data_IF_038795515588
#
_entry.id   IF_038795515588
#
_cell.length_a   1.000
_cell.length_b   1.000
_cell.length_c   1.000
_cell.angle_alpha   90.00
_cell.angle_beta   90.00
_cell.angle_gamma   90.00
#
_symmetry.space_group_name_H-M   'P 1'
#
loop_
_entity.id
_entity.type
_entity.pdbx_description
1 polymer ?
#
# COMPACT_ATOMS: atom_id res chain seq x y z
N UNK A 1 4.51 8.54 -24.94
CA UNK A 1 3.54 9.48 -23.65
C UNK A 1 2.71 8.66 -23.20
N UNK A 2 2.65 8.54 -21.87
CA UNK A 2 1.93 7.97 -20.98
C UNK A 2 1.22 9.23 -19.98
N UNK A 3 -0.09 9.20 -19.60
CA UNK A 3 -0.32 9.63 -18.22
C UNK A 3 -0.48 9.44 -16.91
N UNK A 4 0.02 9.85 -16.62
CA UNK A 4 0.58 10.12 -14.86
C UNK A 4 -0.16 11.33 -14.54
N UNK A 5 -0.28 11.21 -12.66
CA UNK A 5 -0.09 12.48 -11.33
C UNK A 5 1.15 12.47 -11.29
N UNK A 6 1.65 13.87 -11.78
CA UNK A 6 2.42 14.71 -11.64
C UNK A 6 2.52 15.60 -10.56
N UNK A 7 3.45 15.87 -9.66
CA UNK A 7 3.40 16.66 -8.45
C UNK A 7 4.76 17.44 -8.72
N UNK A 8 4.42 18.46 -9.21
CA UNK A 8 6.02 19.47 -9.94
C UNK A 8 5.85 21.15 -8.62
N UNK A 9 6.67 21.61 -8.98
CA UNK A 9 7.34 22.75 -7.70
C UNK A 9 8.38 22.43 -6.57
N UNK A 10 7.69 22.49 -5.54
CA UNK A 10 8.53 22.73 -4.19
C UNK A 10 8.01 22.15 -3.77
N UNK A 11 8.44 21.69 -1.70
CA UNK A 11 7.39 21.43 -0.71
C UNK A 11 6.87 22.61 -0.07
N UNK A 12 5.32 22.86 0.00
CA UNK A 12 4.89 24.33 0.36
C UNK A 12 4.39 24.62 -1.05
N UNK A 13 4.78 24.58 -2.07
CA UNK A 13 4.34 25.21 -3.49
C UNK A 13 4.13 23.85 -4.63
N UNK A 14 3.52 23.30 -4.42
CA UNK A 14 3.50 21.99 -5.35
C UNK A 14 2.20 22.15 -5.87
N UNK A 15 2.45 21.64 -7.39
CA UNK A 15 1.31 21.81 -8.27
C UNK A 15 1.42 20.17 -8.31
N UNK A 16 -0.39 19.86 -8.63
CA UNK A 16 -0.48 18.40 -8.77
C UNK A 16 -1.33 18.42 -9.75
N UNK A 17 -1.37 17.62 -11.11
CA UNK A 17 -2.08 17.68 -12.17
C UNK A 17 -1.91 16.04 -12.96
N UNK A 18 -2.95 15.74 -13.61
CA UNK A 18 -3.07 14.56 -14.20
C UNK A 18 -2.68 15.41 -15.35
N UNK A 19 -1.29 14.90 -16.39
CA UNK A 19 0.09 14.76 -17.47
C UNK A 19 -0.22 13.81 -18.42
N UNK A 20 0.08 14.18 -19.81
CA UNK A 20 0.35 13.30 -20.66
C UNK A 20 2.33 13.94 -20.34
N UNK A 21 2.63 12.46 -20.22
CA UNK A 21 4.47 12.26 -19.94
C UNK A 21 5.13 12.00 -20.91
N UNK A 22 6.22 12.34 -21.63
CA UNK A 22 6.82 12.00 -22.35
C UNK A 22 7.58 10.72 -21.95
N UNK A 23 7.99 9.60 -22.36
CA UNK A 23 8.59 8.26 -21.84
C UNK A 23 10.27 8.60 -21.61
N UNK A 24 10.37 9.98 -22.30
CA UNK A 24 12.20 10.50 -22.43
C UNK A 24 12.23 10.71 -21.03
N UNK A 25 11.12 11.06 -20.16
CA UNK A 25 11.46 11.50 -18.74
C UNK A 25 11.15 10.40 -17.50
N UNK A 26 10.90 9.26 -17.90
CA UNK A 26 10.91 8.26 -17.12
C UNK A 26 12.35 8.03 -16.65
N UNK A 27 12.67 7.68 -15.09
CA UNK A 27 13.88 8.26 -14.20
C UNK A 27 14.64 6.35 -14.38
N UNK A 28 15.82 6.33 -14.12
CA UNK A 28 16.54 5.41 -14.32
C UNK A 28 15.95 4.11 -13.86
N UNK A 29 16.45 3.05 -14.44
CA UNK A 29 15.80 1.64 -14.03
C UNK A 29 16.25 0.59 -15.15
N UNK A 30 16.09 -0.21 -14.69
CA UNK A 30 16.69 -1.42 -15.70
C UNK A 30 15.35 -2.51 -16.11
N UNK A 31 14.00 -1.75 -15.49
CA UNK A 31 13.01 -2.70 -16.13
C UNK A 31 11.77 -1.61 -16.07
N UNK A 32 11.39 -1.88 -17.55
CA UNK A 32 10.20 -0.62 -17.67
C UNK A 32 8.62 -1.30 -17.74
N UNK A 33 7.51 -1.02 -16.63
CA UNK A 33 6.40 -2.13 -16.86
C UNK A 33 5.39 -0.83 -17.33
N UNK A 34 4.48 -1.29 -17.80
CA UNK A 34 3.54 -0.94 -18.29
C UNK A 34 2.32 -1.10 -16.65
N UNK A 35 1.59 -0.38 -16.50
CA UNK A 35 0.94 -0.29 -15.25
C UNK A 35 -0.28 -0.48 -15.23
N UNK A 36 -1.02 -1.25 -14.75
CA UNK A 36 -2.39 -2.23 -14.82
C UNK A 36 -3.07 -1.93 -13.88
N UNK A 37 -2.54 -1.46 -12.44
CA UNK A 37 -3.14 -1.18 -11.45
C UNK A 37 -2.47 -0.65 -10.29
N UNK A 38 -2.27 0.43 -9.71
CA UNK A 38 -2.15 0.74 -8.35
C UNK A 38 -3.10 0.83 -7.24
N UNK A 39 -2.76 1.26 -6.02
CA UNK A 39 -3.57 1.56 -4.86
C UNK A 39 -3.30 2.93 -4.28
N UNK A 40 -4.37 3.23 -3.79
CA UNK A 40 -4.18 4.35 -2.61
C UNK A 40 -3.98 4.08 -1.51
N UNK A 41 -3.17 4.96 -0.64
CA UNK A 41 -2.29 4.79 0.80
C UNK A 41 -2.71 6.14 0.95
N UNK A 42 -2.59 6.33 2.56
CA UNK A 42 -2.56 7.42 3.34
C UNK A 42 -1.49 7.93 2.61
N UNK A 43 0.15 7.62 3.04
CA UNK A 43 0.86 8.37 1.94
C UNK A 43 0.82 9.06 0.93
N UNK A 44 -0.33 8.30 -0.47
CA UNK A 44 0.18 9.21 -1.59
C UNK A 44 -1.04 10.39 -1.33
N UNK A 45 -1.90 10.44 -0.44
CA UNK A 45 -2.72 10.79 -0.06
C UNK A 45 -1.55 12.54 0.59
N UNK A 46 -0.92 11.90 1.61
CA UNK A 46 0.32 12.97 2.17
C UNK A 46 1.28 13.58 1.31
N UNK A 47 1.57 12.63 0.18
CA UNK A 47 2.57 13.26 -0.95
C UNK A 47 1.62 14.04 -1.85
N UNK A 48 0.71 13.94 -2.50
CA UNK A 48 -0.10 14.15 -3.18
C UNK A 48 -0.74 15.99 -2.81
N UNK A 49 -1.27 15.87 -1.20
CA UNK A 49 -1.75 16.83 -0.93
C UNK A 49 -0.19 18.08 0.16
N UNK A 50 0.86 17.68 -0.14
CA UNK A 50 1.79 17.84 0.43
C UNK A 50 1.58 18.17 1.84
N UNK A 51 0.93 17.78 2.65
CA UNK A 51 1.04 17.76 4.39
C UNK A 51 1.77 17.37 4.95
N UNK A 52 2.64 16.48 3.95
CA UNK A 52 3.73 15.73 4.89
C UNK A 52 4.99 15.25 3.82
N UNK A 53 6.38 15.26 4.14
CA UNK A 53 7.38 15.39 3.24
C UNK A 53 7.89 14.26 2.94
N UNK A 54 6.64 13.95 1.66
CA UNK A 54 6.48 12.43 1.37
C UNK A 54 7.20 12.31 0.02
N UNK A 55 7.28 13.31 -1.26
CA UNK A 55 7.87 13.66 -1.85
C UNK A 55 9.09 14.08 -1.85
N UNK A 56 10.42 13.61 -2.28
CA UNK A 56 11.86 14.03 -1.83
C UNK A 56 12.51 14.23 -2.62
N UNK A 57 12.06 14.13 -4.59
CA UNK A 57 12.52 15.15 -5.39
C UNK A 57 11.29 15.30 -5.97
N UNK A 58 11.49 16.63 -6.53
CA UNK A 58 10.38 16.77 -8.20
C UNK A 58 11.08 16.97 -9.13
N UNK A 59 10.22 16.92 -10.33
CA UNK A 59 9.04 16.51 -10.68
C UNK A 59 8.55 15.25 -10.02
N UNK A 60 7.47 14.59 -9.70
CA UNK A 60 7.47 13.08 -8.61
C UNK A 60 6.24 12.85 -9.28
N UNK A 61 6.48 11.22 -9.70
CA UNK A 61 4.61 10.26 -9.96
C UNK A 61 4.35 9.59 -8.27
N UNK A 62 3.42 9.79 -7.82
CA UNK A 62 3.21 9.22 -6.44
C UNK A 62 2.80 8.22 -6.68
N UNK A 63 1.98 7.26 -5.58
CA UNK A 63 1.88 5.91 -6.06
C UNK A 63 3.04 5.20 -5.13
N UNK A 64 2.66 4.41 -4.35
CA UNK A 64 3.32 3.55 -3.53
C UNK A 64 3.81 1.77 -3.91
N UNK A 65 2.29 1.38 -4.77
CA UNK A 65 2.45 0.30 -5.14
C UNK A 65 2.10 0.08 -6.65
N UNK A 66 2.41 -0.58 -6.89
CA UNK A 66 1.79 -0.94 -8.32
C UNK A 66 1.75 -2.12 -8.85
N UNK A 67 1.05 -2.92 -9.85
CA UNK A 67 0.96 -4.17 -10.71
C UNK A 67 0.99 -4.04 -11.74
N UNK A 68 1.57 -4.76 -13.02
CA UNK A 68 1.62 -4.53 -14.66
C UNK A 68 2.36 -5.33 -15.26
N UNK A 69 2.57 -5.21 -16.02
CA UNK A 69 3.03 -6.43 -17.01
C UNK A 69 4.88 -5.44 -17.46
N UNK A 70 6.01 -6.05 -17.62
CA UNK A 70 6.94 -5.87 -18.24
C UNK A 70 7.24 -5.36 -19.60
N UNK A 71 7.61 -4.33 -20.09
CA UNK A 71 7.59 -4.16 -22.00
C UNK A 71 9.36 -3.56 -21.80
N UNK A 72 9.29 -3.75 -21.23
CA UNK A 72 11.38 -3.94 -21.36
C UNK A 72 12.28 -3.96 -20.12
N UNK A 73 13.22 -4.80 -20.45
CA UNK A 73 14.19 -4.74 -19.31
C UNK A 73 15.72 -4.90 -19.46
N UNK A 74 16.37 -5.00 -19.27
CA UNK A 74 18.26 -5.02 -19.06
C UNK A 74 18.56 -6.07 -17.86
N UNK A 75 17.10 -6.38 -17.17
CA UNK A 75 17.23 -7.00 -15.65
C UNK A 75 17.64 -8.65 -16.29
N UNK A 76 18.90 -9.05 -15.51
CA UNK A 76 18.33 -10.80 -16.07
C UNK A 76 17.51 -11.73 -15.46
N UNK A 77 16.74 -11.44 -14.57
CA UNK A 77 15.57 -11.97 -13.83
C UNK A 77 14.43 -11.74 -14.43
N UNK A 78 13.96 -10.92 -14.88
CA UNK A 78 13.01 -9.97 -15.55
C UNK A 78 13.04 -9.71 -17.41
N UNK A 79 12.20 -10.01 -17.72
CA UNK A 79 11.52 -10.42 -19.29
C UNK A 79 10.62 -9.20 -20.05
N UNK A 80 10.25 -9.09 -21.03
CA UNK A 80 9.31 -8.81 -21.79
C UNK A 80 7.61 -9.67 -21.41
N UNK A 81 6.70 -9.46 -21.29
CA UNK A 81 5.75 -9.95 -20.85
C UNK A 81 5.52 -10.65 -19.39
N UNK A 82 6.54 -10.03 -18.81
CA UNK A 82 6.48 -10.80 -17.15
C UNK A 82 5.25 -10.08 -16.16
N UNK A 83 4.60 -10.94 -15.40
CA UNK A 83 3.27 -10.08 -14.69
C UNK A 83 4.59 -9.61 -13.14
N UNK A 84 4.65 -8.19 -12.63
CA UNK A 84 4.97 -7.70 -11.77
C UNK A 84 4.23 -6.95 -10.68
N UNK A 85 4.75 -6.90 -9.54
CA UNK A 85 4.51 -6.75 -8.25
C UNK A 85 5.11 -5.88 -8.03
N UNK A 86 5.33 -4.31 -6.95
CA UNK A 86 5.70 -3.53 -6.19
C UNK A 86 5.63 -2.94 -5.20
N UNK A 87 5.71 -3.32 -4.17
CA UNK A 87 4.56 -2.44 -2.86
C UNK A 87 6.26 -1.98 -1.82
N UNK A 88 6.21 -0.34 -2.01
CA UNK A 88 7.13 0.38 -1.00
C UNK A 88 8.58 0.98 -1.59
N UNK A 89 9.45 0.52 -1.03
CA UNK A 89 10.95 0.59 -2.17
C UNK A 89 11.13 2.14 -1.94
N UNK A 90 10.67 3.01 -1.41
CA UNK A 90 10.85 4.36 -1.71
C UNK A 90 10.17 5.12 -3.04
N UNK A 91 9.43 3.90 -3.55
CA UNK A 91 8.80 4.67 -4.62
C UNK A 91 7.74 5.49 -4.44
N UNK A 92 7.21 6.39 -5.15
CA UNK A 92 5.91 7.68 -4.99
C UNK A 92 7.28 8.22 -4.13
N UNK A 93 8.05 8.04 -3.60
CA UNK A 93 8.92 9.12 -2.42
C UNK A 93 10.34 10.10 -3.49
N UNK A 94 11.16 8.89 -3.32
CA UNK A 94 12.35 8.82 -4.19
C UNK A 94 12.92 8.93 -5.64
N UNK A 95 11.35 8.05 -6.01
CA UNK A 95 11.70 7.30 -7.62
C UNK A 95 9.64 7.61 -7.92
N UNK A 96 9.65 7.77 -8.86
CA UNK A 96 8.71 8.04 -9.67
C UNK A 96 8.01 6.72 -9.14
N UNK A 97 6.74 6.69 -9.07
CA UNK A 97 5.08 5.80 -8.41
C UNK A 97 4.81 5.15 -9.43
N UNK A 98 3.47 4.53 -8.87
CA UNK A 98 2.67 3.67 -9.68
C UNK A 98 1.40 3.91 -9.76
N UNK A 99 1.25 5.58 -9.67
CA UNK A 99 0.09 6.50 -9.83
C UNK A 99 0.24 7.04 -11.48
N UNK A 100 0.71 6.16 -12.43
CA UNK A 100 0.86 6.50 -13.77
C UNK A 100 0.76 5.38 -14.73
N UNK A 101 0.51 5.70 -15.94
CA UNK A 101 0.43 4.01 -16.71
C UNK A 101 1.52 3.16 -17.02
N UNK A 102 2.71 3.90 -16.83
CA UNK A 102 3.89 3.53 -17.14
C UNK A 102 5.12 3.87 -16.06
N UNK A 103 5.90 2.84 -15.17
CA UNK A 103 7.27 3.19 -14.67
C UNK A 103 8.35 2.69 -15.15
N UNK A 104 9.24 3.28 -14.29
CA UNK A 104 10.75 2.47 -15.25
C UNK A 104 11.30 2.68 -13.68
N UNK A 105 12.12 1.07 -13.56
CA UNK A 105 12.19 0.79 -11.65
C UNK A 105 13.54 -0.14 -11.35
N UNK A 106 13.96 -0.33 -10.68
CA UNK A 106 15.06 -1.57 -10.50
C UNK A 106 14.04 -2.56 -10.29
N UNK A 107 14.81 -3.86 -11.00
CA UNK A 107 14.54 -5.20 -11.12
C UNK A 107 14.48 -5.69 -9.32
N UNK A 108 15.87 -5.27 -8.46
CA UNK A 108 15.54 -5.59 -7.30
C UNK A 108 14.66 -5.03 -6.62
N UNK A 109 13.47 -4.33 -7.06
CA UNK A 109 12.61 -4.15 -6.03
C UNK A 109 11.07 -4.65 -6.57
N UNK A 110 11.19 -5.42 -7.86
CA UNK A 110 9.91 -5.96 -8.48
C UNK A 110 9.88 -7.53 -8.09
N UNK A 111 9.11 -7.70 -7.48
CA UNK A 111 8.55 -9.32 -7.35
C UNK A 111 7.56 -9.77 -8.57
N UNK A 112 7.54 -11.01 -8.86
CA UNK A 112 7.18 -11.78 -10.01
C UNK A 112 5.51 -12.02 -9.24
N UNK A 113 4.64 -11.52 -10.32
CA UNK A 113 2.83 -11.60 -9.90
C UNK A 113 2.62 -13.07 -9.49
N UNK A 114 2.49 -14.02 -8.63
CA UNK A 114 2.15 -15.17 -7.91
C UNK A 114 0.45 -15.42 -8.55
N UNK A 115 0.74 -16.56 -9.37
CA UNK A 115 -0.95 -17.47 -9.16
C UNK A 115 -0.96 -17.70 -7.81
N UNK A 116 -2.55 -17.72 -7.36
CA UNK A 116 -3.45 -17.63 -8.54
C UNK A 116 -4.07 -15.78 -8.32
N UNK A 117 -3.56 -15.07 -8.04
CA UNK A 117 -3.21 -13.81 -8.16
C UNK A 117 -3.25 -12.72 -9.25
N UNK A 118 -4.48 -12.05 -9.87
CA UNK A 118 -4.37 -11.06 -10.74
C UNK A 118 -4.16 -10.23 -10.12
N UNK A 119 -3.02 -8.92 -10.80
CA UNK A 119 -3.12 -7.58 -10.74
C UNK A 119 -3.71 -6.78 -10.44
N UNK A 120 -5.01 -7.08 -10.26
CA UNK A 120 -6.03 -6.54 -9.78
C UNK A 120 -6.20 -6.67 -8.25
N UNK A 121 -6.21 -8.05 -7.62
CA UNK A 121 -5.85 -9.12 -6.49
C UNK A 121 -4.57 -8.09 -5.80
N UNK A 122 -3.72 -8.34 -6.36
CA UNK A 122 -2.75 -8.00 -5.82
C UNK A 122 -2.70 -6.65 -5.32
N UNK A 123 -3.39 -5.56 -6.33
CA UNK A 123 -3.27 -4.46 -5.88
C UNK A 123 -4.50 -4.02 -4.70
N UNK A 124 -5.29 -4.78 -4.88
CA UNK A 124 -6.40 -4.96 -3.55
C UNK A 124 -5.74 -4.92 -2.19
N UNK A 125 -5.05 -6.52 -2.08
CA UNK A 125 -3.89 -6.45 -1.09
C UNK A 125 -2.72 -5.01 -0.88
N UNK A 126 -2.38 -4.67 -1.84
CA UNK A 126 -1.71 -3.54 -2.00
C UNK A 126 -0.32 -3.29 -0.36
N UNK A 127 -0.12 -2.15 0.09
CA UNK A 127 1.44 -2.22 1.03
C UNK A 127 0.03 -2.20 2.28
N UNK A 128 -1.20 -1.81 2.72
CA UNK A 128 -1.75 -2.22 3.50
C UNK A 128 -1.95 -3.38 3.60
N UNK A 129 -2.34 -4.20 2.97
CA UNK A 129 -2.63 -5.87 3.13
C UNK A 129 -1.54 -6.80 3.33
N UNK A 130 -0.28 -6.16 2.50
CA UNK A 130 0.91 -6.97 2.72
C UNK A 130 1.31 -6.43 4.27
N UNK A 131 1.35 -5.12 5.34
CA UNK A 131 1.63 -4.59 6.08
C UNK A 131 0.98 -5.55 7.30
N UNK A 132 -0.33 -5.45 6.84
CA UNK A 132 -1.04 -6.54 8.03
C UNK A 132 -0.40 -7.91 8.16
N UNK A 133 -0.59 -8.78 7.09
CA UNK A 133 -0.02 -9.60 6.89
C UNK A 133 1.40 -10.34 7.55
N UNK A 134 2.16 -9.08 8.04
CA UNK A 134 3.53 -9.38 8.47
C UNK A 134 3.33 -8.83 10.27
N UNK A 135 2.39 -7.91 9.92
CA UNK A 135 2.01 -7.95 11.89
C UNK A 135 1.56 -9.30 12.57
N UNK A 136 0.11 -9.78 11.69
CA UNK A 136 0.40 -11.40 11.90
C UNK A 136 1.19 -11.98 12.52
N UNK A 137 2.03 -12.42 11.20
CA UNK A 137 3.53 -13.36 11.44
C UNK A 137 4.33 -13.06 12.65
N UNK A 138 4.55 -11.71 12.52
CA UNK A 138 5.46 -11.25 13.77
C UNK A 138 4.72 -11.99 15.03
N UNK A 139 3.30 -11.88 15.38
CA UNK A 139 2.65 -12.00 16.62
C UNK A 139 2.57 -13.83 16.49
N UNK A 140 2.53 -14.63 15.59
CA UNK A 140 2.76 -16.40 15.57
C UNK A 140 3.72 -16.48 16.32
N UNK A 141 5.18 -15.82 15.04
CA UNK A 141 6.68 -15.82 15.72
C UNK A 141 6.86 -15.77 17.26
N UNK A 142 6.14 -14.46 17.72
CA UNK A 142 6.36 -14.85 19.18
C UNK A 142 5.17 -15.59 20.05
N UNK A 143 4.70 -16.67 19.59
CA UNK A 143 4.40 -17.89 20.10
C UNK A 143 2.65 -17.18 20.37
N UNK A 144 1.73 -16.60 19.92
CA UNK A 144 0.46 -15.79 19.86
C UNK A 144 -0.22 -16.73 19.50
N UNK A 145 -1.40 -17.21 19.86
CA UNK A 145 -1.84 -18.08 19.24
C UNK A 145 -3.53 -17.79 19.68
N UNK A 146 -4.63 -18.31 18.75
CA UNK A 146 -5.94 -17.99 18.99
C UNK A 146 -6.40 -18.21 20.36
N UNK A 147 -5.57 -19.22 21.28
CA UNK A 147 -6.10 -19.24 22.53
C UNK A 147 -5.44 -18.66 23.81
N UNK A 148 -4.55 -17.32 23.01
CA UNK A 148 -3.60 -16.49 23.89
C UNK A 148 -4.42 -15.24 24.17
N UNK A 149 -6.03 -15.26 24.17
CA UNK A 149 -7.18 -14.04 24.43
C UNK A 149 -7.31 -13.35 23.28
N UNK A 150 -7.75 -12.21 23.75
CA UNK A 150 -8.18 -11.02 22.61
C UNK A 150 -6.92 -10.52 22.10
N UNK A 151 -7.10 -10.56 20.87
CA UNK A 151 -5.81 -9.25 20.34
C UNK A 151 -6.99 -8.05 19.54
N UNK A 152 -6.30 -6.83 20.43
CA UNK A 152 -6.98 -5.50 19.82
C UNK A 152 -6.25 -5.31 18.75
N UNK A 153 -6.81 -4.64 17.81
CA UNK A 153 -6.26 -4.00 16.73
C UNK A 153 -6.79 -2.48 16.77
N UNK A 154 -6.02 -1.52 16.81
CA UNK A 154 -6.04 -0.14 16.85
C UNK A 154 -6.05 0.65 15.45
N UNK A 155 -7.23 1.98 15.23
CA UNK A 155 -7.48 1.98 13.77
C UNK A 155 -8.04 1.30 12.84
N UNK A 156 -8.63 0.16 13.75
CA UNK A 156 -9.26 -1.18 12.75
C UNK A 156 -10.05 -0.65 11.42
N UNK A 157 -10.42 0.48 11.28
CA UNK A 157 -11.19 0.90 10.15
C UNK A 157 -10.36 1.41 9.13
N UNK A 158 -8.99 1.73 9.39
CA UNK A 158 -7.86 1.86 8.29
C UNK A 158 -7.61 0.68 7.07
N UNK A 159 -6.76 1.07 6.77
CA UNK A 159 -6.57 0.07 5.27
C UNK A 159 -5.99 -1.24 5.80
N UNK A 160 -4.96 -1.00 6.77
CA UNK A 160 -4.41 -1.86 7.51
C UNK A 160 -4.99 -2.26 8.84
N UNK A 161 -5.75 -2.11 9.31
CA UNK A 161 -6.28 -2.48 10.56
C UNK A 161 -7.33 -3.05 10.52
N UNK A 162 -8.27 -2.91 8.96
CA UNK A 162 -9.24 -3.48 8.42
C UNK A 162 -8.83 -4.92 8.02
N UNK A 163 -7.94 -4.72 7.04
CA UNK A 163 -7.17 -6.00 6.77
C UNK A 163 -6.38 -7.11 7.82
N UNK A 164 -6.30 -6.54 9.18
CA UNK A 164 -5.86 -7.30 10.06
C UNK A 164 -6.56 -7.80 10.92
N UNK A 165 -7.84 -7.01 10.73
CA UNK A 165 -9.09 -7.94 11.56
C UNK A 165 -9.68 -8.71 10.74
N UNK A 166 -9.57 -8.79 8.86
CA UNK A 166 -10.33 -9.79 8.63
C UNK A 166 -9.28 -11.24 8.74
N UNK A 167 -8.13 -10.85 8.65
CA UNK A 167 -7.10 -12.18 8.59
C UNK A 167 -6.77 -12.64 9.78
N UNK A 168 -6.80 -11.84 10.95
CA UNK A 168 -6.61 -12.26 12.46
C UNK A 168 -7.78 -13.42 12.91
N UNK A 169 -9.45 -12.78 12.24
CA UNK A 169 -10.63 -13.65 12.63
C UNK A 169 -10.67 -14.86 11.71
N UNK A 170 -10.28 -14.74 10.27
CA UNK A 170 -9.87 -15.87 9.35
C UNK A 170 -8.97 -17.25 9.60
N UNK A 171 -8.07 -16.60 11.09
CA UNK A 171 -7.42 -17.88 11.28
C UNK A 171 -7.80 -18.30 13.02
N UNK A 172 -8.92 -17.61 13.27
CA UNK A 172 -9.60 -17.80 14.37
C UNK A 172 -9.17 -17.23 15.58
N UNK A 173 -8.87 -16.29 15.55
CA UNK A 173 -8.32 -14.92 16.37
C UNK A 173 -9.45 -14.41 17.29
N UNK A 174 -9.93 -14.13 18.48
CA UNK A 174 -10.66 -13.54 18.89
C UNK A 174 -10.36 -11.82 18.86
N UNK A 175 -11.24 -10.95 17.83
CA UNK A 175 -10.32 -9.65 17.85
C UNK A 175 -11.56 -8.59 18.41
N UNK A 176 -10.75 -7.51 19.29
CA UNK A 176 -11.25 -6.16 19.40
C UNK A 176 -11.06 -4.90 18.72
N UNK A 177 -11.66 -4.70 17.74
CA UNK A 177 -11.31 -3.70 16.76
C UNK A 177 -11.70 -2.23 17.61
N UNK A 178 -10.83 -1.52 17.56
CA UNK A 178 -10.56 -0.26 18.38
C UNK A 178 -10.76 0.61 16.92
N UNK A 179 -11.90 1.68 16.75
CA UNK A 179 -12.23 2.88 16.02
C UNK A 179 -13.02 4.44 16.81
N UNK A 180 -12.15 5.42 16.20
CA UNK A 180 -13.41 6.42 16.56
C UNK A 180 -14.04 6.86 15.87
N UNK A 181 -14.74 5.63 14.73
CA UNK A 181 -15.92 6.13 14.28
C UNK A 181 -16.55 4.93 14.42
N UNK A 182 -17.74 5.33 15.51
CA UNK A 182 -18.77 4.05 16.21
C UNK A 182 -19.91 3.41 14.87
N UNK A 183 -19.91 4.87 13.54
CA UNK A 183 -20.81 3.98 13.03
C UNK A 183 -20.47 3.14 11.67
N UNK A 184 -18.85 2.74 11.58
CA UNK A 184 -18.20 1.70 11.23
C UNK A 184 -18.38 0.13 11.63
N UNK A 185 -19.16 0.03 12.71
CA UNK A 185 -19.22 -1.03 13.68
C UNK A 185 -19.79 -1.94 12.92
N UNK A 186 -20.82 -2.26 12.35
CA UNK A 186 -21.14 -2.81 11.21
C UNK A 186 -20.30 -3.53 9.90
N UNK A 187 -19.89 -2.38 9.80
CA UNK A 187 -18.46 -3.06 8.59
C UNK A 187 -17.36 -3.71 9.66
N UNK A 188 -16.83 -3.67 10.68
CA UNK A 188 -16.14 -4.31 11.01
C UNK A 188 -16.19 -5.86 11.54
N UNK A 189 -17.51 -5.50 12.61
CA UNK A 189 -18.48 -6.93 12.48
C UNK A 189 -18.33 -7.74 11.40
N UNK A 190 -18.35 -7.69 10.20
CA UNK A 190 -18.57 -8.49 9.15
C UNK A 190 -17.23 -8.84 8.80
N UNK A 191 -16.26 -8.40 8.98
CA UNK A 191 -14.62 -8.40 9.13
C UNK A 191 -14.74 -9.41 10.02
N UNK A 192 -15.06 -9.66 11.09
CA UNK A 192 -14.78 -10.97 11.96
C UNK A 192 -15.18 -10.38 13.22
N UNK A 193 -14.85 -9.27 13.18
CA UNK A 193 -14.27 -8.22 14.58
C UNK A 193 -15.52 -8.95 15.73
N UNK A 194 -14.90 -9.41 17.24
CA UNK A 194 -15.93 -9.76 18.24
C UNK A 194 -16.58 -8.52 19.03
N UNK A 195 -15.72 -7.86 18.98
CA UNK A 195 -15.56 -6.86 20.16
C UNK A 195 -15.34 -5.62 19.23
N UNK A 196 -16.27 -4.13 19.67
CA UNK A 196 -16.11 -3.03 19.04
C UNK A 196 -15.69 -2.17 20.45
N UNK A 197 -14.15 -1.29 20.55
CA UNK A 197 -14.00 -0.56 21.39
C UNK A 197 -14.07 0.91 20.78
N UNK A 198 -14.38 1.48 21.48
CA UNK A 198 -14.26 3.25 21.10
C UNK A 198 -12.77 3.33 21.75
N UNK A 199 -11.92 4.32 20.43
CA UNK A 199 -11.00 5.09 20.68
C UNK A 199 -10.94 5.35 21.99
N UNK A 200 -12.05 6.27 22.05
CA UNK A 200 -11.88 7.37 23.32
C UNK A 200 -11.57 6.56 24.47
N UNK A 201 -12.18 5.32 25.11
CA UNK A 201 -11.75 4.63 26.09
C UNK A 201 -10.65 4.32 26.27
N UNK A 202 -9.87 4.43 25.26
CA UNK A 202 -7.83 4.04 25.09
C UNK A 202 -7.48 5.56 25.69
N UNK A 203 -7.94 6.64 25.35
CA UNK A 203 -7.41 8.05 26.13
C UNK A 203 -7.12 8.67 26.94
N UNK A 204 -7.90 7.94 27.73
CA UNK A 204 -7.31 8.34 29.65
C UNK A 204 -6.13 7.21 30.25
N UNK A 205 -4.85 8.18 30.66
CA UNK A 205 -4.10 7.56 31.16
C UNK A 205 -4.36 6.55 32.07
N UNK A 206 -3.81 5.08 31.78
CA UNK A 206 -3.90 4.05 32.68
C UNK A 206 -3.70 3.77 34.01
N UNK A 207 -4.56 3.46 34.89
CA UNK A 207 -4.42 3.13 36.33
C UNK A 207 -3.40 2.58 36.58
#
# INVERSE_FOLDING_TARGET
MFKGILIEGSRGDQQVSLKSIDEARLPEGDVTVDVAYSTLNYKDGLAITGRAPIAKTYPMVPGIDLAGVVTESSNPDFKAGDEVVLNGWGVGEKHWGGLAQKARLSGDRLIPLQAPFTARQAMAIGTAGYTAMLCVIALEKHGVKPESGDILVTGATGGVGSVAVAILAKLGYSVTAVTGRPEEEAYLKSLGAKQILDRAELSEPGK
#
